data_IF_185111224494
#
_entry.id   IF_185111224494
#
_cell.length_a   1.000
_cell.length_b   1.000
_cell.length_c   1.000
_cell.angle_alpha   90.00
_cell.angle_beta   90.00
_cell.angle_gamma   90.00
#
_symmetry.space_group_name_H-M   'P 1'
#
loop_
_entity.id
_entity.type
_entity.pdbx_description
1 polymer ?
#
# COMPACT_ATOMS: atom_id res chain seq x y z
N UNK A 1 -12.32 -1.45 0.36
CA UNK A 1 -13.07 -0.16 0.92
C UNK A 1 -14.05 -0.74 1.62
N UNK A 2 -15.55 -1.10 0.61
CA UNK A 2 -16.64 -1.40 1.14
C UNK A 2 -16.54 -2.32 2.43
N UNK A 3 -15.54 -3.70 2.47
CA UNK A 3 -15.83 -4.80 3.45
C UNK A 3 -15.30 -4.04 4.63
N UNK A 4 -14.96 -3.11 4.88
CA UNK A 4 -14.74 -1.95 6.25
C UNK A 4 -15.32 -1.33 6.32
N UNK A 5 -16.23 -0.31 5.64
CA UNK A 5 -17.25 0.64 5.52
C UNK A 5 -18.24 -0.81 6.12
N UNK A 6 -18.58 -1.62 5.98
CA UNK A 6 -19.64 -3.26 6.37
C UNK A 6 -19.24 -3.05 7.57
N UNK A 7 -17.91 -3.24 7.90
CA UNK A 7 -17.86 -3.56 9.68
C UNK A 7 -17.59 -2.26 10.01
N UNK A 8 -18.49 -1.24 9.68
CA UNK A 8 -18.56 -0.05 10.60
C UNK A 8 -17.23 0.82 10.82
N UNK A 9 -16.24 0.36 9.81
CA UNK A 9 -15.36 1.84 10.12
C UNK A 9 -15.30 2.88 9.19
N UNK A 10 -15.01 4.36 9.64
CA UNK A 10 -14.32 5.13 8.74
C UNK A 10 -13.22 4.59 7.94
N UNK A 11 -13.62 5.00 6.31
CA UNK A 11 -12.82 4.64 5.68
C UNK A 11 -12.38 5.94 4.90
N UNK A 12 -10.36 5.86 5.05
CA UNK A 12 -10.15 7.30 3.83
C UNK A 12 -9.12 6.63 3.08
N UNK A 13 -9.77 7.03 1.69
CA UNK A 13 -8.94 6.18 0.83
C UNK A 13 -7.75 7.43 -0.05
N UNK A 14 -6.67 7.38 0.02
CA UNK A 14 -6.09 8.08 -0.25
C UNK A 14 -5.28 7.35 -1.89
N UNK A 15 -4.96 8.65 -2.57
CA UNK A 15 -4.83 8.28 -4.28
C UNK A 15 -4.42 9.13 -5.39
N UNK A 16 -3.58 9.52 -6.19
CA UNK A 16 -3.87 10.43 -7.12
C UNK A 16 -4.64 10.64 -7.63
N UNK A 17 -5.80 10.04 -7.74
CA UNK A 17 -7.19 9.87 -9.05
C UNK A 17 -7.90 9.12 -8.07
N UNK A 18 -9.15 9.58 -8.50
CA UNK A 18 -10.33 9.37 -7.77
C UNK A 18 -10.27 7.73 -7.61
N UNK A 19 -10.64 6.97 -7.40
CA UNK A 19 -11.34 5.61 -7.49
C UNK A 19 -12.82 5.23 -8.31
N UNK A 20 -12.74 4.49 -8.94
CA UNK A 20 -13.95 4.40 -9.50
C UNK A 20 -15.28 3.87 -8.82
N UNK A 21 -15.25 3.53 -7.30
CA UNK A 21 -16.29 3.38 -6.63
C UNK A 21 -15.40 3.70 -5.26
N UNK A 22 -15.97 4.88 -4.42
CA UNK A 22 -14.78 5.01 -3.06
C UNK A 22 -15.67 4.41 -2.38
N UNK A 23 -16.96 3.65 -2.30
CA UNK A 23 -17.70 2.97 -0.72
C UNK A 23 -18.54 3.57 0.23
N UNK A 24 -18.62 4.97 -0.34
CA UNK A 24 -18.30 5.78 0.95
C UNK A 24 -17.39 5.98 1.47
N UNK A 25 -16.36 5.75 1.45
CA UNK A 25 -14.94 6.38 1.57
C UNK A 25 -14.74 7.95 1.80
N UNK A 26 -14.12 8.15 2.48
CA UNK A 26 -13.73 9.85 2.49
C UNK A 26 -11.95 9.81 1.50
N UNK A 27 -12.30 10.32 0.38
CA UNK A 27 -11.15 10.45 -0.67
C UNK A 27 -10.74 11.85 -0.85
N UNK A 28 -9.00 11.63 -0.53
CA UNK A 28 -8.13 12.69 -0.66
C UNK A 28 -7.12 12.19 -2.27
N UNK A 29 -7.27 12.91 -2.82
CA UNK A 29 -5.74 12.98 -3.93
C UNK A 29 -4.37 13.42 -3.39
N UNK A 30 -3.85 12.22 -3.39
CA UNK A 30 -1.83 12.16 -2.30
C UNK A 30 -1.52 11.49 -3.39
N UNK A 31 -0.07 12.09 -4.07
CA UNK A 31 1.06 11.24 -4.01
C UNK A 31 1.64 10.91 -3.17
N UNK A 32 1.80 9.56 -2.65
CA UNK A 32 2.50 8.85 -1.59
C UNK A 32 3.92 9.35 -1.52
N UNK A 33 4.58 9.37 -2.68
CA UNK A 33 6.06 9.78 -3.22
C UNK A 33 6.55 11.21 -2.26
N UNK A 34 5.50 12.28 -2.10
CA UNK A 34 5.62 13.47 -1.58
C UNK A 34 5.50 13.10 -0.14
N UNK A 35 6.66 13.12 0.71
CA UNK A 35 6.93 13.26 2.09
C UNK A 35 5.98 14.43 2.42
N UNK A 36 5.89 15.52 2.13
CA UNK A 36 5.50 16.66 2.72
C UNK A 36 3.84 16.77 3.06
N UNK A 37 3.54 16.55 1.53
CA UNK A 37 2.08 15.80 1.02
C UNK A 37 1.56 14.62 2.06
N UNK A 38 1.73 14.01 2.50
CA UNK A 38 1.68 12.81 3.00
C UNK A 38 1.98 13.31 4.78
N UNK A 39 2.90 13.74 4.99
CA UNK A 39 2.64 14.54 6.83
C UNK A 39 1.21 15.63 6.80
N UNK A 40 1.46 16.61 5.92
CA UNK A 40 -0.11 17.35 5.85
C UNK A 40 -0.62 16.70 5.86
N UNK A 41 -1.68 15.59 5.15
CA UNK A 41 -3.00 15.19 5.35
C UNK A 41 -2.91 14.05 6.30
N UNK A 42 -1.47 13.21 6.35
CA UNK A 42 -2.34 12.21 7.50
C UNK A 42 -1.90 12.45 8.77
N UNK A 43 -0.84 13.42 9.43
CA UNK A 43 -0.54 13.34 10.69
C UNK A 43 -1.79 13.66 11.38
N UNK A 44 -2.48 15.08 10.88
CA UNK A 44 -3.75 14.88 11.78
C UNK A 44 -4.97 13.86 11.85
N UNK A 45 -4.59 12.82 11.46
CA UNK A 45 -5.38 12.13 11.60
C UNK A 45 -5.12 10.83 12.62
N UNK A 46 -5.58 11.19 13.84
CA UNK A 46 -4.88 10.91 15.26
C UNK A 46 -6.00 9.67 15.48
N UNK A 47 -6.72 9.40 14.91
CA UNK A 47 -7.96 7.86 15.14
C UNK A 47 -7.62 6.92 13.99
N UNK A 48 -6.65 6.92 13.28
CA UNK A 48 -6.26 5.78 12.34
C UNK A 48 -5.78 4.47 13.46
N UNK A 49 -6.41 3.16 12.81
CA UNK A 49 -6.58 2.29 13.75
C UNK A 49 -5.74 0.86 12.71
N UNK A 50 -5.85 1.15 11.54
CA UNK A 50 -5.27 0.22 10.49
C UNK A 50 -4.97 0.62 9.49
N UNK A 51 -3.91 0.47 8.91
CA UNK A 51 -3.24 1.20 7.44
C UNK A 51 -3.62 -0.10 6.11
N UNK A 52 -4.22 -0.29 5.16
CA UNK A 52 -4.35 -1.13 4.01
C UNK A 52 -3.30 -0.22 2.70
N UNK A 53 -2.08 -0.50 2.92
CA UNK A 53 -1.65 0.07 1.61
C UNK A 53 -1.07 -1.02 0.16
N UNK A 54 -2.22 -0.50 -0.19
CA UNK A 54 -2.52 -1.51 -1.81
C UNK A 54 -2.02 -0.73 -2.92
N UNK A 55 -0.79 0.53 -3.08
CA UNK A 55 0.18 1.39 -3.40
C UNK A 55 0.91 0.68 -4.44
N UNK A 56 1.00 0.93 -5.39
CA UNK A 56 1.89 0.30 -6.18
C UNK A 56 2.71 1.30 -7.70
N UNK A 57 3.98 1.88 -7.98
CA UNK A 57 4.66 1.92 -8.60
C UNK A 57 5.09 1.15 -9.58
N UNK A 58 4.61 1.06 -10.73
CA UNK A 58 5.27 0.06 -12.30
C UNK A 58 5.96 0.97 -13.03
N UNK A 59 7.56 0.61 -13.53
CA UNK A 59 8.25 1.29 -14.12
C UNK A 59 7.31 0.40 -15.58
N UNK A 60 7.86 1.26 -16.78
CA UNK A 60 7.11 0.83 -18.62
C UNK A 60 7.64 -0.72 -18.89
N UNK A 61 8.70 -1.11 -18.54
CA UNK A 61 9.22 -2.13 -18.74
C UNK A 61 8.52 -3.24 -17.30
N UNK A 62 7.31 -3.58 -17.59
CA UNK A 62 7.15 -4.56 -15.69
C UNK A 62 8.24 -5.26 -15.59
N UNK A 63 8.24 -6.84 -15.96
CA UNK A 63 9.21 -7.67 -15.51
C UNK A 63 10.30 -7.15 -15.12
N UNK A 64 11.38 -6.38 -16.13
CA UNK A 64 12.56 -6.15 -15.81
C UNK A 64 12.61 -4.76 -14.60
N UNK A 65 11.69 -4.50 -14.59
CA UNK A 65 11.29 -3.35 -13.81
C UNK A 65 11.62 -3.85 -12.62
N UNK A 66 11.28 -4.81 -12.17
CA UNK A 66 11.28 -5.35 -10.77
C UNK A 66 12.15 -5.51 -9.90
N UNK A 67 13.18 -6.20 -10.73
CA UNK A 67 14.74 -6.04 -9.93
C UNK A 67 15.29 -4.28 -9.92
N UNK A 68 14.80 -3.57 -10.40
CA UNK A 68 15.72 -2.59 -11.07
C UNK A 68 15.82 -1.77 -9.39
N UNK A 69 16.47 -1.08 -8.99
CA UNK A 69 16.73 -0.15 -7.83
C UNK A 69 15.84 0.94 -7.51
N UNK A 70 15.51 1.71 -8.65
CA UNK A 70 14.44 2.62 -8.85
C UNK A 70 13.03 2.54 -7.99
N UNK A 71 12.83 1.33 -8.83
CA UNK A 71 11.65 1.07 -8.72
C UNK A 71 11.47 0.61 -6.88
N UNK A 72 11.93 -0.19 -6.56
CA UNK A 72 12.34 -0.98 -5.22
C UNK A 72 12.31 0.08 -4.02
N UNK A 73 13.19 1.14 -4.66
CA UNK A 73 13.28 3.08 -3.15
C UNK A 73 12.08 3.38 -3.40
N UNK A 74 11.15 3.83 -4.81
CA UNK A 74 10.17 4.25 -4.85
C UNK A 74 8.99 3.84 -4.49
N UNK A 75 9.17 2.54 -4.25
CA UNK A 75 7.84 1.42 -3.56
C UNK A 75 8.23 1.92 -2.49
N UNK A 76 9.36 1.77 -1.63
CA UNK A 76 10.15 1.28 -0.44
C UNK A 76 9.25 3.00 0.04
N UNK A 77 9.69 4.12 -0.24
CA UNK A 77 9.62 5.53 -0.38
C UNK A 77 7.86 5.21 -0.25
N UNK A 78 7.14 5.39 -0.61
CA UNK A 78 5.79 5.54 -0.76
C UNK A 78 5.06 4.77 0.67
N UNK A 79 5.53 3.54 1.01
CA UNK A 79 5.28 2.74 2.21
C UNK A 79 5.87 3.48 3.42
N UNK A 80 6.97 4.01 3.44
CA UNK A 80 8.11 4.74 4.54
C UNK A 80 7.28 5.86 4.77
N UNK A 81 6.94 6.92 3.97
CA UNK A 81 5.97 8.55 4.33
C UNK A 81 4.87 7.95 4.42
N UNK A 82 3.51 7.29 4.08
CA UNK A 82 2.89 6.46 4.55
C UNK A 82 2.42 6.19 6.05
N UNK A 83 3.22 5.42 6.44
CA UNK A 83 3.36 4.54 7.67
C UNK A 83 4.28 5.71 9.01
N UNK A 84 5.19 6.50 8.49
CA UNK A 84 5.77 7.62 9.58
C UNK A 84 5.23 8.83 9.49
N UNK A 85 3.90 9.16 8.99
CA UNK A 85 3.12 10.58 8.49
C UNK A 85 1.69 10.11 9.67
N UNK A 86 1.73 8.56 9.83
CA UNK A 86 0.61 7.53 10.76
C UNK A 86 0.91 7.83 12.39
N UNK A 87 2.17 6.37 12.09
CA UNK A 87 2.72 5.80 13.06
C UNK A 87 2.38 7.04 14.40
N UNK A 88 2.98 8.25 14.48
CA UNK A 88 3.38 8.74 15.10
C UNK A 88 2.53 9.65 16.16
N UNK A 89 1.32 9.63 15.26
CA UNK A 89 0.40 10.76 15.36
C UNK A 89 -1.15 9.54 16.18
N UNK A 90 -1.42 8.45 15.56
CA UNK A 90 -2.26 7.51 15.48
C UNK A 90 -1.91 6.23 16.87
N UNK A 91 -2.10 7.19 18.80
CA UNK A 91 -1.61 5.78 19.43
C UNK A 91 -2.43 4.96 19.28
N UNK A 92 -3.36 4.46 19.01
CA UNK A 92 -4.46 3.34 18.38
C UNK A 92 -4.12 2.55 17.32
N UNK A 93 -3.48 2.53 16.42
CA UNK A 93 -2.71 2.32 15.55
C UNK A 93 -2.39 1.02 15.93
N UNK A 94 -3.43 0.04 14.89
CA UNK A 94 -3.02 -1.57 15.72
C UNK A 94 -2.25 -2.64 14.46
N UNK A 95 -2.76 -2.39 13.35
CA UNK A 95 -2.14 -3.19 11.67
C UNK A 95 -1.73 -2.58 10.68
N UNK A 96 -0.56 -2.87 10.29
CA UNK A 96 -0.56 -2.25 8.73
C UNK A 96 -0.37 -4.21 7.81
N UNK A 97 -1.51 -3.91 6.77
CA UNK A 97 -1.46 -4.95 6.26
C UNK A 97 -1.09 -4.23 4.84
N UNK A 98 -0.14 -5.08 4.20
CA UNK A 98 0.29 -4.90 2.53
C UNK A 98 0.08 -5.48 1.48
N UNK A 99 -0.37 -5.37 0.44
CA UNK A 99 -0.75 -5.89 -0.70
C UNK A 99 0.64 -6.26 -0.99
N UNK A 100 0.67 -7.40 -1.38
CA UNK A 100 1.60 -7.99 -2.24
C UNK A 100 1.16 -8.87 -3.42
N UNK A 101 2.25 -9.02 -4.06
CA UNK A 101 1.78 -10.06 -5.91
C UNK A 101 3.04 -10.99 -5.91
N UNK A 102 2.49 -12.30 -6.92
CA UNK A 102 3.79 -13.68 -6.98
C UNK A 102 4.81 -12.82 -7.01
N UNK A 103 5.02 -11.79 -7.29
CA UNK A 103 7.02 -11.43 -7.25
C UNK A 103 7.13 -11.32 -6.12
N UNK A 104 6.54 -11.57 -4.98
CA UNK A 104 7.07 -12.04 -3.36
C UNK A 104 7.31 -13.35 -3.31
N UNK A 105 6.83 -14.25 -4.23
CA UNK A 105 6.77 -15.68 -4.29
C UNK A 105 8.04 -16.10 -5.60
N UNK A 106 8.32 -15.28 -5.78
CA UNK A 106 9.91 -15.39 -6.86
C UNK A 106 9.36 -15.55 -8.08
N UNK A 107 8.38 -15.65 -8.83
CA UNK A 107 7.97 -15.53 -10.19
C UNK A 107 8.72 -14.72 -11.36
N UNK A 108 9.82 -13.99 -10.95
CA UNK A 108 10.56 -13.36 -11.51
C UNK A 108 11.78 -13.77 -11.89
N UNK A 109 12.59 -15.43 -10.89
CA UNK A 109 13.67 -16.28 -10.76
C UNK A 109 13.11 -17.62 -11.80
N UNK A 110 12.20 -17.82 -11.28
CA UNK A 110 11.42 -18.86 -12.38
C UNK A 110 9.99 -19.41 -12.60
N UNK A 111 9.44 -19.95 -13.41
CA UNK A 111 8.12 -20.08 -13.37
C UNK A 111 7.32 -20.92 -12.58
N UNK A 112 6.36 -20.30 -11.34
CA UNK A 112 5.88 -21.26 -10.42
C UNK A 112 4.23 -22.07 -10.92
N UNK A 113 4.41 -22.50 -10.08
CA UNK A 113 2.53 -23.59 -10.48
C UNK A 113 1.73 -22.70 -9.57
N UNK A 114 0.37 -22.80 -10.39
CA UNK A 114 -0.67 -21.91 -9.50
C UNK A 114 -0.66 -22.81 -8.05
N UNK A 115 -1.08 -21.98 -7.35
CA UNK A 115 -1.20 -21.80 -5.52
C UNK A 115 -0.03 -22.24 -4.99
N UNK A 116 1.28 -21.27 -5.19
CA UNK A 116 2.29 -21.26 -4.71
C UNK A 116 1.50 -20.81 -3.18
N UNK A 117 2.60 -21.38 -2.28
CA UNK A 117 2.70 -20.99 -0.89
C UNK A 117 3.46 -20.26 -0.07
N UNK A 118 3.39 -19.58 1.16
CA UNK A 118 4.56 -18.82 1.76
C UNK A 118 4.97 -19.71 2.99
N UNK A 119 4.24 -21.22 3.08
CA UNK A 119 4.73 -21.99 3.95
C UNK A 119 5.67 -23.44 3.74
N UNK A 120 6.15 -22.97 2.06
CA UNK A 120 6.84 -24.08 1.62
C UNK A 120 7.38 -23.31 0.46
N UNK A 121 8.87 -24.14 0.11
CA UNK A 121 9.37 -23.70 -0.75
C UNK A 121 8.52 -24.72 -1.96
N UNK A 122 9.25 -23.99 -3.43
CA UNK A 122 8.61 -24.74 -4.83
C UNK A 122 9.56 -25.27 -5.36
N UNK A 123 9.65 -26.20 -5.65
CA UNK A 123 10.91 -27.51 -5.76
C UNK A 123 10.68 -27.50 -7.07
#
# INVERSE_FOLDING_TARGET
MQSYGERGYKVIAVSRRKPLNPYGASWHSLDLSDEAACKALLSPLTGIVQIVFAALHEEHNLVAGWLEKQQIDRNGLMLRNTVEAVAPYAKGHRNVTILQGPKAYGVHVHPMRHGAREDRDED
#
